data_IF_093642899525
#
_entry.id   IF_093642899525
#
_cell.length_a   1.000
_cell.length_b   1.000
_cell.length_c   1.000
_cell.angle_alpha   90.00
_cell.angle_beta   90.00
_cell.angle_gamma   90.00
#
_symmetry.space_group_name_H-M   'P 1'
#
loop_
_entity.id
_entity.type
_entity.pdbx_description
1 polymer ?
#
# COMPACT_ATOMS: atom_id res chain seq x y z
N UNK A 1 16.13 -4.52 1.32
CA UNK A 1 14.46 -4.69 1.40
C UNK A 1 14.44 -6.14 0.61
N UNK A 2 14.35 -7.40 1.39
CA UNK A 2 14.42 -8.70 0.47
C UNK A 2 12.46 -8.67 -0.03
N UNK A 3 12.44 -8.89 -1.31
CA UNK A 3 11.05 -9.08 -1.83
C UNK A 3 11.09 -10.70 -2.34
N UNK A 4 10.48 -11.97 -1.49
CA UNK A 4 10.23 -13.21 -1.84
C UNK A 4 9.09 -13.09 -2.38
N UNK A 5 9.11 -14.37 -2.96
CA UNK A 5 7.60 -14.96 -3.22
C UNK A 5 6.54 -15.23 -2.01
N UNK A 6 5.48 -14.38 -2.21
CA UNK A 6 4.31 -14.33 -0.99
C UNK A 6 3.00 -14.92 -1.83
N UNK A 7 2.22 -14.64 -0.47
CA UNK A 7 0.86 -14.33 -0.68
C UNK A 7 0.56 -13.07 -1.57
N UNK A 8 -0.30 -13.51 -2.95
CA UNK A 8 -0.98 -12.10 -3.67
C UNK A 8 -1.24 -10.92 -2.24
N UNK A 9 -2.39 -11.48 -1.44
CA UNK A 9 -2.61 -10.47 -1.03
C UNK A 9 -1.98 -9.54 -0.40
N UNK A 10 -0.49 -9.91 0.03
CA UNK A 10 0.53 -9.47 0.84
C UNK A 10 0.74 -8.49 -0.10
N UNK A 11 1.18 -8.87 -1.32
CA UNK A 11 2.01 -8.24 -2.06
C UNK A 11 1.55 -6.75 -2.84
N UNK A 12 1.02 -5.99 -2.29
CA UNK A 12 0.49 -4.63 -2.29
C UNK A 12 1.40 -3.62 -2.29
N UNK A 13 1.11 -2.63 -3.65
CA UNK A 13 1.87 -0.82 -3.53
C UNK A 13 2.20 -0.22 -2.10
N UNK A 14 1.07 -0.33 -1.55
CA UNK A 14 1.50 0.01 -0.14
C UNK A 14 2.50 -0.55 0.32
N UNK A 15 2.31 -1.79 0.51
CA UNK A 15 3.62 -2.31 1.57
C UNK A 15 4.97 -1.94 0.84
N UNK A 16 4.92 -1.93 -0.27
CA UNK A 16 6.09 -1.64 -1.11
C UNK A 16 6.94 -0.20 -0.81
N UNK A 17 5.30 0.60 -1.39
CA UNK A 17 5.89 2.07 -0.31
C UNK A 17 6.10 2.38 0.61
N UNK A 18 5.68 1.78 1.64
CA UNK A 18 6.09 1.71 3.57
C UNK A 18 7.45 1.50 3.39
N UNK A 19 7.69 -0.02 2.77
CA UNK A 19 9.12 -0.25 2.95
C UNK A 19 10.09 0.83 1.98
N UNK A 20 9.95 1.01 1.47
CA UNK A 20 10.78 2.27 0.33
C UNK A 20 10.70 3.47 1.48
N UNK A 21 9.87 3.93 1.89
CA UNK A 21 9.90 5.49 2.36
C UNK A 21 10.62 5.11 3.69
N UNK A 22 10.61 4.38 4.48
CA UNK A 22 11.77 3.85 5.90
C UNK A 22 13.32 4.12 5.47
N UNK A 23 13.50 4.07 4.31
CA UNK A 23 15.22 4.27 4.34
C UNK A 23 15.05 5.43 3.92
N UNK A 24 16.31 5.97 4.88
CA UNK A 24 16.82 7.26 5.23
C UNK A 24 17.64 7.69 4.36
N UNK A 25 18.56 6.92 3.60
CA UNK A 25 19.99 7.23 3.18
C UNK A 25 20.57 6.53 1.73
N UNK A 26 19.98 5.01 1.97
CA UNK A 26 20.17 4.12 0.81
C UNK A 26 18.64 3.32 0.86
N UNK A 27 18.53 2.71 0.34
CA UNK A 27 17.88 1.90 -0.16
C UNK A 27 18.22 0.59 -1.45
N UNK A 28 17.94 -0.17 -1.05
CA UNK A 28 18.79 -2.08 -1.58
C UNK A 28 17.37 -2.80 -1.47
N UNK A 29 17.21 -2.86 -2.72
CA UNK A 29 15.91 -4.24 -3.20
C UNK A 29 16.43 -5.20 -3.65
N UNK A 30 16.17 -6.42 -2.77
CA UNK A 30 16.79 -8.12 -3.87
C UNK A 30 15.56 -8.84 -4.25
N UNK A 31 15.46 -9.02 -5.18
CA UNK A 31 14.10 -9.66 -5.41
C UNK A 31 14.17 -9.82 -7.16
N UNK A 32 12.46 -10.91 -7.37
CA UNK A 32 12.33 -11.13 -8.83
C UNK A 32 11.62 -9.43 -9.24
N UNK A 33 11.77 -8.94 -10.20
CA UNK A 33 11.18 -8.00 -10.74
C UNK A 33 9.84 -8.17 -11.49
N UNK A 34 9.44 -9.63 -11.86
CA UNK A 34 8.39 -9.82 -12.03
C UNK A 34 7.07 -9.24 -10.95
N UNK A 35 7.85 -9.97 -9.42
CA UNK A 35 7.02 -9.51 -8.20
C UNK A 35 7.11 -8.30 -8.04
N UNK A 36 7.82 -7.50 -8.38
CA UNK A 36 7.62 -5.61 -7.64
C UNK A 36 6.93 -5.48 -9.16
N UNK A 37 6.87 -5.78 -9.97
CA UNK A 37 6.13 -4.97 -11.23
C UNK A 37 4.65 -5.56 -10.83
N UNK A 38 4.42 -6.78 -10.15
CA UNK A 38 3.35 -7.06 -9.47
C UNK A 38 2.46 -5.93 -8.22
N UNK A 39 3.45 -5.76 -7.21
CA UNK A 39 3.05 -4.89 -6.50
C UNK A 39 2.91 -3.87 -7.03
N UNK A 40 3.71 -2.87 -7.73
CA UNK A 40 3.44 -2.00 -8.40
C UNK A 40 1.81 -1.90 -8.87
N UNK A 41 1.57 -2.74 -9.83
CA UNK A 41 0.18 -2.71 -10.52
C UNK A 41 -0.87 -3.52 -9.54
N UNK A 42 -0.41 -3.98 -8.15
CA UNK A 42 -1.35 -4.34 -7.48
C UNK A 42 -1.68 -2.93 -6.33
N UNK A 43 -2.25 -1.92 -6.67
CA UNK A 43 -2.48 -0.63 -5.94
C UNK A 43 -4.22 -1.24 -5.46
N UNK A 44 -4.79 -2.08 -5.70
CA UNK A 44 -5.87 -2.50 -5.23
C UNK A 44 -6.25 -2.84 -3.41
N UNK A 45 -6.01 -1.91 -2.69
CA UNK A 45 -6.01 -1.96 -1.09
C UNK A 45 -7.37 -1.89 -1.32
N UNK A 46 -7.72 -3.33 -1.25
CA UNK A 46 -9.68 -3.36 -0.79
C UNK A 46 -10.53 -2.38 -0.23
N UNK A 47 -10.96 -1.69 -0.88
CA UNK A 47 -11.74 -0.71 -0.57
C UNK A 47 -12.44 -0.57 0.69
N UNK A 48 -11.90 -0.06 1.97
CA UNK A 48 -11.58 0.28 3.39
C UNK A 48 -13.20 0.23 3.64
N UNK A 49 -14.13 -0.64 4.10
CA UNK A 49 -15.64 0.06 4.17
C UNK A 49 -15.36 0.89 5.76
N UNK A 50 -15.42 1.51 6.23
CA UNK A 50 -15.62 2.90 7.03
C UNK A 50 -16.78 3.84 6.86
N UNK A 51 -17.56 3.68 7.82
CA UNK A 51 -18.12 5.30 8.27
C UNK A 51 -17.67 6.84 8.70
N UNK A 52 -16.29 6.48 8.88
CA UNK A 52 -16.00 8.07 9.14
C UNK A 52 -15.90 9.04 8.14
N UNK A 53 -15.92 8.95 6.75
CA UNK A 53 -16.41 9.60 6.18
C UNK A 53 -17.59 10.18 5.95
N UNK A 54 -18.51 9.19 6.34
CA UNK A 54 -20.15 9.68 6.08
C UNK A 54 -20.14 10.76 7.36
N UNK A 55 -19.59 10.35 8.33
CA UNK A 55 -19.87 11.25 10.04
C UNK A 55 -19.78 12.35 9.64
N UNK A 56 -18.44 12.50 8.49
CA UNK A 56 -17.43 14.00 8.88
C UNK A 56 -18.57 15.23 7.85
N UNK A 57 -18.73 14.01 6.41
CA UNK A 57 -19.34 15.22 5.98
C UNK A 57 -21.16 15.67 6.18
N UNK A 58 -21.48 14.52 7.22
CA UNK A 58 -22.92 14.63 7.68
C UNK A 58 -22.50 15.99 8.48
N UNK A 59 -21.52 15.93 9.55
CA UNK A 59 -21.66 16.59 10.35
C UNK A 59 -21.27 18.54 10.08
N UNK A 60 -20.64 18.22 8.79
CA UNK A 60 -20.38 19.56 8.41
C UNK A 60 -21.50 20.19 7.93
N UNK A 61 -22.20 19.72 7.11
CA UNK A 61 -23.53 20.27 6.89
C UNK A 61 -24.63 20.55 7.72
N UNK A 62 -24.53 20.09 8.97
CA UNK A 62 -25.12 20.43 10.20
C UNK A 62 -25.30 22.10 10.66
N UNK A 63 -24.12 22.51 10.20
CA UNK A 63 -23.97 23.65 10.63
C UNK A 63 -23.71 25.20 9.16
#
# INVERSE_FOLDING_TARGET
>A
MPISQSSPMLLTRNLLYTGMTRAKKLLIIIGNKNIIEFMIRNADSKKRNTGLQYKLKNNVKKY
#
